data_IF_796863688791
#
_entry.id   IF_796863688791
#
_cell.length_a   1.000
_cell.length_b   1.000
_cell.length_c   1.000
_cell.angle_alpha   90.00
_cell.angle_beta   90.00
_cell.angle_gamma   90.00
#
_symmetry.space_group_name_H-M   'P 1'
#
loop_
_entity.id
_entity.type
_entity.pdbx_description
1 polymer ?
#
# COMPACT_ATOMS: atom_id res chain seq x y z
N UNK A 1 -3.88 -3.22 -25.71
CA UNK A 1 -5.27 -3.52 -24.55
C UNK A 1 -4.54 -4.88 -23.85
N UNK A 2 -4.84 -4.52 -22.58
CA UNK A 2 -4.01 -5.97 -22.14
C UNK A 2 -5.25 -6.26 -20.98
N UNK A 3 -5.86 -7.05 -21.08
CA UNK A 3 -6.77 -8.18 -20.27
C UNK A 3 -6.19 -7.90 -19.22
N UNK A 4 -6.33 -6.93 -18.11
CA UNK A 4 -6.80 -6.97 -16.81
C UNK A 4 -7.63 -8.77 -15.78
N UNK A 5 -6.79 -9.64 -16.23
CA UNK A 5 -7.27 -11.01 -15.76
C UNK A 5 -7.32 -10.56 -14.18
N UNK A 6 -9.05 -10.72 -13.56
CA UNK A 6 -9.76 -10.47 -12.49
C UNK A 6 -8.87 -11.43 -11.54
N UNK A 7 -7.73 -11.24 -10.90
CA UNK A 7 -7.17 -12.48 -10.07
C UNK A 7 -7.98 -12.42 -8.96
N UNK A 8 -8.32 -13.61 -8.79
CA UNK A 8 -8.85 -13.88 -7.26
C UNK A 8 -8.04 -13.22 -6.34
N UNK A 9 -8.67 -12.62 -5.43
CA UNK A 9 -8.42 -11.53 -4.02
C UNK A 9 -7.60 -12.51 -3.33
N UNK A 10 -6.14 -11.78 -2.88
CA UNK A 10 -4.87 -12.47 -2.48
C UNK A 10 -5.44 -12.51 -0.80
N UNK A 11 -5.12 -14.07 -0.21
CA UNK A 11 -4.76 -14.73 0.70
C UNK A 11 -4.29 -13.56 1.84
N UNK A 12 -5.34 -13.79 3.36
CA UNK A 12 -4.34 -13.13 4.16
C UNK A 12 -4.07 -14.17 5.32
N UNK A 13 -2.53 -14.28 5.92
CA UNK A 13 -2.32 -15.23 6.49
C UNK A 13 -3.42 -16.90 6.63
N UNK A 14 -3.41 -16.86 5.13
CA UNK A 14 -4.31 -18.21 4.64
C UNK A 14 -5.24 -17.93 4.24
N UNK A 15 -6.04 -17.05 4.66
CA UNK A 15 -7.63 -16.68 4.83
C UNK A 15 -8.31 -16.04 3.64
N UNK A 16 -8.65 -16.57 3.14
CA UNK A 16 -9.85 -15.72 1.74
C UNK A 16 -11.02 -14.20 1.98
N UNK A 17 -10.41 -13.39 1.67
CA UNK A 17 -11.41 -12.10 2.13
C UNK A 17 -12.92 -12.23 1.47
N UNK A 18 -13.65 -12.10 1.56
CA UNK A 18 -14.97 -11.93 1.26
C UNK A 18 -14.91 -10.90 0.03
N UNK A 19 -14.68 -9.51 -0.12
CA UNK A 19 -14.86 -8.78 -1.34
C UNK A 19 -13.21 -8.30 -1.18
N UNK A 20 -12.76 -7.37 -2.39
CA UNK A 20 -11.47 -6.77 -2.12
C UNK A 20 -12.25 -5.73 -2.80
N UNK A 21 -11.57 -4.03 -2.76
CA UNK A 21 -12.27 -3.22 -3.10
C UNK A 21 -10.85 -2.17 -3.63
N UNK A 22 -10.55 -1.23 -4.24
CA UNK A 22 -9.86 -0.41 -4.57
C UNK A 22 -10.39 0.83 -4.48
N UNK A 23 -9.84 1.66 -3.37
CA UNK A 23 -10.85 3.04 -3.73
C UNK A 23 -9.71 4.12 -4.71
N UNK A 24 -10.20 4.59 -5.63
CA UNK A 24 -9.62 5.55 -6.56
C UNK A 24 -8.48 6.82 -5.92
N UNK A 25 -8.95 7.73 -4.92
CA UNK A 25 -8.51 8.46 -4.05
C UNK A 25 -9.05 8.53 -2.76
N UNK A 26 -8.46 9.74 -1.84
CA UNK A 26 -8.72 9.92 -0.38
C UNK A 26 -9.54 9.80 -0.13
N UNK A 27 -10.53 10.79 -1.26
CA UNK A 27 -12.45 10.82 -0.49
C UNK A 27 -12.64 9.61 -0.46
N UNK A 28 -12.29 8.91 -1.08
CA UNK A 28 -13.26 7.43 -1.56
C UNK A 28 -12.89 6.39 -0.62
N UNK A 29 -11.30 6.75 0.07
CA UNK A 29 -11.38 5.61 0.72
C UNK A 29 -11.50 6.09 2.36
N UNK A 30 -11.68 7.57 2.59
CA UNK A 30 -11.89 7.97 3.78
C UNK A 30 -13.85 7.59 3.86
N UNK A 31 -14.30 7.56 3.15
CA UNK A 31 -16.16 7.13 2.47
C UNK A 31 -16.06 6.04 3.06
N UNK A 32 -15.18 4.70 2.57
CA UNK A 32 -15.24 3.70 2.50
C UNK A 32 -14.96 3.06 4.10
N UNK A 33 -13.99 3.91 4.89
CA UNK A 33 -13.55 3.88 6.32
C UNK A 33 -14.75 4.21 7.38
N UNK A 34 -15.29 5.44 6.47
CA UNK A 34 -16.57 6.07 7.57
C UNK A 34 -17.81 5.08 7.46
N UNK A 35 -18.19 4.06 6.41
CA UNK A 35 -19.00 3.15 6.14
C UNK A 35 -18.80 2.09 6.71
N UNK A 36 -17.94 1.60 7.35
CA UNK A 36 -17.42 0.21 7.20
C UNK A 36 -18.71 -0.77 8.21
N UNK A 37 -19.37 -0.03 9.32
CA UNK A 37 -20.82 -0.17 9.97
C UNK A 37 -19.74 -1.68 10.61
N UNK A 38 -19.07 -1.98 11.41
CA UNK A 38 -18.21 -2.84 12.38
C UNK A 38 -17.59 -3.88 11.43
N UNK A 39 -17.71 -3.42 9.53
CA UNK A 39 -16.72 -4.66 9.28
C UNK A 39 -15.51 -4.79 8.95
N UNK A 40 -14.37 -5.66 9.24
CA UNK A 40 -13.12 -5.97 9.42
C UNK A 40 -12.40 -5.47 7.83
N UNK A 41 -12.24 -4.15 7.70
CA UNK A 41 -11.11 -3.88 6.56
C UNK A 41 -9.89 -4.17 6.61
N UNK A 42 -8.76 -4.97 5.85
CA UNK A 42 -7.52 -5.18 5.94
C UNK A 42 -6.87 -4.25 4.54
N UNK A 43 -6.29 -3.32 5.20
CA UNK A 43 -5.33 -2.11 4.28
C UNK A 43 -4.22 -3.12 3.50
N UNK A 44 -4.50 -3.24 1.96
CA UNK A 44 -3.33 -3.76 1.22
C UNK A 44 -2.84 -3.00 0.46
N UNK A 45 -1.34 -2.57 0.22
CA UNK A 45 -0.18 -2.13 -0.53
C UNK A 45 0.15 -3.48 -1.62
N UNK A 46 1.41 -2.89 -1.87
CA UNK A 46 1.69 -4.36 -2.95
C UNK A 46 1.56 -5.61 -2.67
N UNK A 47 0.94 -6.17 -1.14
CA UNK A 47 0.67 -7.51 -1.47
C UNK A 47 1.93 -8.14 -1.21
N UNK A 48 2.96 -7.65 -0.70
CA UNK A 48 4.29 -8.41 -0.49
C UNK A 48 4.73 -8.95 0.59
N UNK A 49 3.69 -9.15 1.44
CA UNK A 49 3.70 -9.63 3.41
C UNK A 49 2.60 -9.95 3.91
N UNK A 50 1.93 -10.47 2.80
CA UNK A 50 0.37 -10.90 2.97
C UNK A 50 0.40 -11.92 4.44
N UNK A 51 1.31 -12.65 4.21
CA UNK A 51 1.39 -13.50 5.50
C UNK A 51 2.40 -13.58 6.64
N UNK A 52 2.76 -12.11 7.08
CA UNK A 52 2.88 -11.67 7.90
C UNK A 52 2.11 -11.23 8.95
N UNK A 53 1.66 -11.67 10.06
CA UNK A 53 1.06 -11.38 11.11
C UNK A 53 -0.16 -12.50 11.38
N UNK A 54 -1.03 -11.70 12.10
CA UNK A 54 -1.76 -12.90 12.24
C UNK A 54 -3.30 -12.84 11.47
N UNK A 55 -4.19 -13.87 11.31
CA UNK A 55 -5.16 -13.81 10.57
C UNK A 55 -6.53 -12.64 10.87
N UNK A 56 -7.06 -11.86 10.16
CA UNK A 56 -8.18 -10.73 10.17
C UNK A 56 -9.41 -11.37 11.07
N UNK A 57 -10.30 -10.50 11.69
CA UNK A 57 -11.39 -11.22 11.94
C UNK A 57 -12.43 -11.47 11.26
N UNK A 58 -12.87 -12.63 10.64
CA UNK A 58 -14.12 -12.96 9.69
C UNK A 58 -15.19 -12.53 9.73
N UNK A 59 -16.26 -12.22 9.10
CA UNK A 59 -15.66 -12.08 7.32
C UNK A 59 -14.76 -10.61 7.11
N UNK A 60 -13.56 -10.53 5.87
CA UNK A 60 -12.85 -9.30 6.23
C UNK A 60 -12.88 -8.98 4.79
N UNK A 61 -12.90 -7.30 4.09
CA UNK A 61 -12.69 -6.99 2.95
C UNK A 61 -11.08 -6.62 2.99
N UNK A 62 -10.70 -6.88 1.83
CA UNK A 62 -9.28 -6.19 1.34
C UNK A 62 -9.26 -4.59 0.86
N UNK A 63 -8.48 -4.05 1.15
CA UNK A 63 -8.74 -2.43 0.54
C UNK A 63 -7.66 -2.22 -0.16
N UNK A 64 -7.33 -2.25 -1.46
CA UNK A 64 -6.42 -2.21 -2.22
C UNK A 64 -5.86 -0.03 -1.88
N UNK A 65 -4.98 0.28 -1.16
CA UNK A 65 -4.95 1.69 -0.76
C UNK A 65 -3.96 2.24 -1.69
N UNK A 66 -3.27 1.48 -2.38
CA UNK A 66 -2.43 2.01 -3.38
C UNK A 66 -2.93 3.39 -4.39
N UNK A 67 -3.57 2.80 -4.90
CA UNK A 67 -4.49 4.39 -5.91
C UNK A 67 -4.95 5.66 -5.00
N UNK A 68 -5.54 4.88 -3.85
CA UNK A 68 -6.15 6.18 -3.09
C UNK A 68 -5.16 7.23 -2.63
N UNK A 69 -3.65 6.33 -1.88
CA UNK A 69 -2.56 7.27 -1.34
C UNK A 69 -1.43 6.95 -2.24
N UNK A 70 -1.82 7.06 -3.50
CA UNK A 70 -0.53 7.39 -4.53
C UNK A 70 -0.53 9.18 -4.60
N UNK A 71 0.44 9.64 -5.16
CA UNK A 71 0.60 10.94 -5.27
C UNK A 71 2.26 11.06 -6.15
N UNK A 72 2.52 12.47 -5.89
CA UNK A 72 4.26 12.85 -5.89
C UNK A 72 4.97 12.64 -4.50
N UNK A 73 5.92 12.80 -4.34
CA UNK A 73 7.42 13.05 -3.00
C UNK A 73 7.73 13.84 -3.02
N UNK A 74 7.61 14.79 -2.29
CA UNK A 74 8.07 15.90 -2.10
C UNK A 74 9.55 16.10 -1.34
N UNK A 75 10.47 16.14 -1.67
CA UNK A 75 11.90 16.30 -1.52
C UNK A 75 12.59 17.39 -1.18
N UNK A 76 13.19 17.75 -0.14
CA UNK A 76 14.19 18.51 0.54
C UNK A 76 15.31 17.94 0.81
N UNK A 77 16.10 17.96 -0.15
CA UNK A 77 17.60 17.49 0.02
C UNK A 77 18.70 18.41 0.84
N UNK A 78 18.73 19.69 1.30
CA UNK A 78 19.46 20.12 2.20
C UNK A 78 19.08 19.45 3.53
N UNK A 79 17.43 19.59 3.68
CA UNK A 79 17.27 19.09 5.13
C UNK A 79 16.91 17.61 5.39
N UNK A 80 17.60 16.52 4.68
CA UNK A 80 17.63 15.41 4.24
C UNK A 80 15.92 14.85 4.93
N UNK A 81 14.84 15.31 4.21
CA UNK A 81 13.33 15.38 4.28
C UNK A 81 12.49 14.77 3.00
N UNK A 82 12.13 13.97 3.27
CA UNK A 82 11.12 13.99 1.99
C UNK A 82 9.39 13.46 2.62
N UNK A 83 8.36 13.95 1.96
CA UNK A 83 7.06 13.65 2.33
C UNK A 83 6.80 12.91 1.15
N UNK A 84 6.15 11.92 1.50
CA UNK A 84 6.18 10.41 0.52
C UNK A 84 4.72 9.90 0.70
N UNK A 85 3.54 9.99 -0.20
CA UNK A 85 2.47 9.02 -0.21
C UNK A 85 2.88 7.56 0.48
N UNK A 86 1.82 7.15 1.04
CA UNK A 86 1.83 5.72 1.43
C UNK A 86 1.95 4.41 0.68
N UNK A 87 1.20 4.86 -1.00
CA UNK A 87 1.19 4.15 -1.90
C UNK A 87 2.35 4.08 -2.71
N UNK A 88 3.11 4.70 -2.59
CA UNK A 88 4.57 4.86 -3.46
C UNK A 88 5.49 3.60 -2.90
N UNK A 89 6.15 3.18 -3.95
CA UNK A 89 7.28 2.30 -3.67
C UNK A 89 8.02 2.86 -3.02
N UNK A 90 9.37 1.45 -2.91
CA UNK A 90 10.42 1.52 -2.00
C UNK A 90 11.53 2.10 -3.88
N UNK A 91 10.72 1.30 -4.17
CA UNK A 91 11.64 1.72 -5.32
C UNK A 91 11.45 2.92 -6.55
N UNK A 92 10.35 3.58 -6.06
CA UNK A 92 10.28 4.84 -6.59
C UNK A 92 10.92 5.68 -6.17
N UNK A 93 10.60 5.74 -5.01
CA UNK A 93 11.04 6.91 -3.48
C UNK A 93 12.49 6.82 -3.63
N UNK A 94 13.26 5.24 -4.00
CA UNK A 94 14.52 5.42 -4.16
C UNK A 94 15.42 6.46 -5.48
N UNK A 95 14.66 5.88 -6.68
CA UNK A 95 14.64 6.60 -7.84
C UNK A 95 14.62 8.13 -7.73
N UNK A 96 13.49 8.12 -7.02
CA UNK A 96 13.49 10.38 -6.91
C UNK A 96 14.64 10.64 -5.74
N UNK A 97 15.01 10.00 -4.80
CA UNK A 97 16.17 10.51 -3.80
C UNK A 97 17.27 10.49 -4.11
N UNK A 98 17.89 9.64 -4.95
CA UNK A 98 19.00 9.37 -6.29
C UNK A 98 19.57 10.21 -6.97
N UNK A 99 18.65 11.58 -7.29
CA UNK A 99 18.57 12.55 -8.33
C UNK A 99 19.62 13.26 -7.43
N UNK A 100 19.38 13.66 -6.14
CA UNK A 100 20.45 14.58 -5.25
C UNK A 100 21.31 13.10 -4.41
N UNK A 101 21.91 11.73 -4.80
CA UNK A 101 22.84 11.25 -4.31
C UNK A 101 22.35 11.10 -2.96
N UNK A 102 21.32 10.46 -2.54
CA UNK A 102 20.18 10.00 -1.41
C UNK A 102 19.62 8.95 -2.00
N UNK A 103 19.26 8.22 -0.76
CA UNK A 103 18.58 7.18 -0.60
C UNK A 103 17.74 7.17 0.67
N UNK A 104 16.98 6.28 0.96
CA UNK A 104 16.23 5.84 2.37
C UNK A 104 16.74 4.52 2.89
N UNK A 105 17.57 4.50 3.94
CA UNK A 105 18.21 3.07 4.29
C UNK A 105 17.98 2.23 4.94
N UNK A 106 16.43 1.77 4.24
CA UNK A 106 15.62 0.73 4.32
C UNK A 106 16.01 -0.87 2.96
N UNK A 107 15.70 -1.63 3.77
CA UNK A 107 16.37 -3.06 2.98
C UNK A 107 14.81 -4.47 3.58
N UNK A 108 13.72 -3.99 3.18
CA UNK A 108 12.87 -4.56 3.17
C UNK A 108 12.71 -5.80 2.16
N UNK A 109 12.17 -7.03 2.38
CA UNK A 109 12.12 -7.82 1.09
C UNK A 109 11.20 -7.12 0.34
N UNK A 110 11.61 -7.72 -1.12
CA UNK A 110 11.10 -7.15 -2.30
C UNK A 110 10.65 -5.73 -2.67
N UNK A 111 12.07 -4.86 -1.57
CA UNK A 111 11.74 -3.17 -1.97
C UNK A 111 10.91 -2.66 -3.12
N UNK A 112 11.65 -3.02 -4.11
CA UNK A 112 11.53 -2.23 -5.41
C UNK A 112 10.15 -2.48 -6.08
N UNK A 113 9.28 -3.43 -4.60
CA UNK A 113 7.43 -3.63 -5.01
C UNK A 113 6.85 -2.95 -3.78
N UNK A 114 7.82 -3.09 -2.82
CA UNK A 114 6.96 -3.13 -1.29
C UNK A 114 6.71 -1.21 -1.15
N UNK A 115 5.17 -1.11 -0.79
CA UNK A 115 5.06 0.42 -0.84
C UNK A 115 5.69 0.77 0.67
N UNK A 116 5.67 2.33 0.55
CA UNK A 116 6.43 3.16 2.08
C UNK A 116 5.85 2.84 3.05
N UNK A 117 3.95 2.38 2.79
CA UNK A 117 3.19 2.60 4.64
C UNK A 117 3.19 1.41 4.62
N UNK A 118 3.27 0.09 3.71
CA UNK A 118 3.55 -1.46 4.02
C UNK A 118 4.74 -1.55 4.57
N UNK A 119 5.74 -1.25 4.33
CA UNK A 119 7.00 -1.12 5.29
C UNK A 119 6.62 -0.61 6.80
N UNK A 120 6.45 0.76 6.91
CA UNK A 120 5.98 1.22 7.83
C UNK A 120 4.71 0.04 9.12
N UNK A 121 3.87 -0.56 8.57
CA UNK A 121 2.74 -1.45 8.77
C UNK A 121 3.17 -2.50 9.88
#
# INVERSE_FOLDING_TARGET
>A
MSEATAQAPPLVAGRAPEAMVAPGNLDELRELVAERDGRTLVPVGAGTQLELGGPPREPFTLVDVRGALAGEVEHEPADLTAVAPAGVTLGELDAQLAGSGQRLPLDPPHAERATLGGVLA
#
